data_IF_852779801182
#
_entry.id   IF_852779801182
#
_cell.length_a   1.000
_cell.length_b   1.000
_cell.length_c   1.000
_cell.angle_alpha   90.00
_cell.angle_beta   90.00
_cell.angle_gamma   90.00
#
_symmetry.space_group_name_H-M   'P 1'
#
loop_
_entity.id
_entity.type
_entity.pdbx_description
1 polymer ?
#
# COMPACT_ATOMS: atom_id res chain seq x y z
N UNK A 1 -5.83 13.46 -20.99
CA UNK A 1 -4.99 13.45 -19.77
C UNK A 1 -6.16 12.31 -18.88
N UNK A 2 -5.11 12.47 -17.69
CA UNK A 2 -6.19 11.47 -16.68
C UNK A 2 -7.47 11.97 -16.18
N UNK A 3 -8.65 10.93 -16.26
CA UNK A 3 -9.73 11.57 -15.44
C UNK A 3 -10.46 10.66 -14.65
N UNK A 4 -11.33 11.16 -13.72
CA UNK A 4 -12.16 10.52 -12.81
C UNK A 4 -13.05 9.46 -13.74
N UNK A 5 -13.40 8.37 -13.15
CA UNK A 5 -14.55 7.49 -13.56
C UNK A 5 -15.46 7.37 -12.63
N UNK A 6 -15.45 6.76 -11.90
CA UNK A 6 -15.90 6.67 -10.34
C UNK A 6 -15.28 6.84 -8.95
N UNK A 7 -16.22 7.22 -8.43
CA UNK A 7 -16.48 7.50 -6.95
C UNK A 7 -16.99 6.70 -6.48
N UNK A 8 -16.20 5.89 -5.52
CA UNK A 8 -16.57 4.93 -4.12
C UNK A 8 -16.44 4.97 -2.41
N UNK A 9 -17.66 5.07 -2.02
CA UNK A 9 -17.35 5.68 -0.53
C UNK A 9 -18.35 6.81 -0.06
N UNK A 10 -17.91 7.96 0.48
CA UNK A 10 -18.37 8.86 1.21
C UNK A 10 -18.53 9.86 -0.11
N UNK A 11 -20.00 10.46 -0.29
CA UNK A 11 -20.05 11.80 -1.37
C UNK A 11 -20.10 12.91 -0.72
N UNK A 12 -19.48 13.61 -0.45
CA UNK A 12 -19.66 15.22 -0.37
C UNK A 12 -19.95 16.01 -1.81
N UNK A 13 -20.85 16.84 -1.29
CA UNK A 13 -21.40 17.94 -2.50
C UNK A 13 -20.34 19.04 -1.59
N UNK A 14 -19.16 19.37 -1.82
CA UNK A 14 -18.21 20.53 -1.33
C UNK A 14 -17.92 20.54 0.19
N UNK A 15 -17.85 20.12 0.86
CA UNK A 15 -16.98 20.18 1.98
C UNK A 15 -16.52 18.87 2.21
N UNK A 16 -16.02 18.80 3.67
CA UNK A 16 -15.03 17.60 4.03
C UNK A 16 -16.02 16.55 4.50
N UNK A 17 -15.23 15.45 3.73
CA UNK A 17 -16.40 13.89 3.46
C UNK A 17 -16.11 13.39 4.91
N UNK A 18 -16.83 13.83 5.93
CA UNK A 18 -17.17 12.44 7.20
C UNK A 18 -17.87 11.61 6.87
N UNK A 19 -17.23 10.28 7.12
CA UNK A 19 -17.93 9.09 7.57
C UNK A 19 -19.06 9.28 8.28
N UNK A 20 -20.11 8.52 8.24
CA UNK A 20 -21.44 8.40 8.64
C UNK A 20 -21.03 7.92 9.89
N UNK A 21 -21.60 8.05 11.52
CA UNK A 21 -21.28 7.50 12.39
C UNK A 21 -20.81 5.40 12.49
N UNK A 22 -21.67 5.05 11.65
CA UNK A 22 -21.68 3.80 11.52
C UNK A 22 -21.57 3.81 9.89
N UNK A 23 -20.27 2.26 9.83
CA UNK A 23 -19.84 1.79 8.29
C UNK A 23 -21.30 1.36 7.73
N UNK A 24 -21.06 1.20 6.54
CA UNK A 24 -22.14 0.85 5.53
C UNK A 24 -21.23 0.05 4.68
N UNK A 25 -22.22 -0.73 3.40
CA UNK A 25 -21.71 -1.46 2.54
C UNK A 25 -21.04 -0.56 1.14
N UNK A 26 -21.70 1.05 1.62
CA UNK A 26 -20.45 2.10 0.13
C UNK A 26 -20.44 2.80 0.79
N UNK A 27 -19.67 3.32 2.03
CA UNK A 27 -19.19 4.24 2.71
C UNK A 27 -17.66 3.80 3.56
N UNK A 28 -16.97 4.44 3.59
CA UNK A 28 -15.40 3.99 4.28
C UNK A 28 -14.87 4.73 4.94
N UNK A 29 -13.84 4.69 5.76
CA UNK A 29 -12.88 4.91 7.05
C UNK A 29 -11.65 5.10 6.90
N UNK A 30 -11.21 6.56 5.94
CA UNK A 30 -9.14 6.15 5.85
C UNK A 30 -9.20 5.02 5.38
N UNK A 31 -9.57 4.32 3.67
CA UNK A 31 -9.19 3.21 3.17
C UNK A 31 -7.60 3.38 2.98
N UNK A 32 -6.73 2.36 3.04
CA UNK A 32 -5.46 2.75 2.88
C UNK A 32 -4.98 1.85 1.97
N UNK A 33 -5.31 0.74 1.55
CA UNK A 33 -4.83 -0.12 0.73
C UNK A 33 -6.04 -0.42 -0.29
N UNK A 34 -5.84 -1.03 -1.76
CA UNK A 34 -6.60 -1.45 -2.61
C UNK A 34 -5.84 -2.34 -3.66
N UNK A 35 -7.00 -3.10 -4.34
CA UNK A 35 -6.53 -4.20 -5.10
C UNK A 35 -7.42 -3.75 -6.20
N UNK A 36 -6.66 -3.80 -7.34
CA UNK A 36 -7.74 -3.97 -8.59
C UNK A 36 -7.10 -4.63 -10.16
N UNK A 37 -8.16 -5.55 -10.70
CA UNK A 37 -7.68 -6.02 -12.02
C UNK A 37 -9.22 -6.10 -12.72
N UNK A 38 -9.14 -6.04 -13.87
CA UNK A 38 -10.59 -6.63 -14.69
C UNK A 38 -11.52 -6.41 -14.29
N UNK A 39 -11.84 -7.51 -13.23
CA UNK A 39 -13.11 -8.18 -12.90
C UNK A 39 -13.33 -7.64 -10.99
N UNK A 40 -12.52 -7.17 -10.49
CA UNK A 40 -12.11 -7.45 -8.81
C UNK A 40 -12.00 -6.37 -8.71
N UNK A 41 -12.63 -5.23 -7.61
CA UNK A 41 -11.71 -4.22 -6.52
C UNK A 41 -12.04 -5.02 -5.38
N UNK A 42 -10.71 -4.67 -4.37
CA UNK A 42 -10.60 -5.06 -2.83
C UNK A 42 -9.95 -3.94 -2.28
N UNK A 43 -10.83 -3.18 -1.15
CA UNK A 43 -10.39 -2.31 -0.34
C UNK A 43 -10.17 -2.71 0.81
N UNK A 44 -9.18 -2.29 1.55
CA UNK A 44 -8.41 -1.94 3.00
C UNK A 44 -9.27 -1.16 3.44
N UNK A 45 -10.35 -0.65 4.41
CA UNK A 45 -11.09 0.13 4.82
C UNK A 45 -10.68 0.35 6.05
N UNK A 46 -9.32 0.89 5.96
CA UNK A 46 -8.92 0.41 7.58
C UNK A 46 -9.08 0.90 8.54
N UNK A 47 -9.42 2.14 8.37
CA UNK A 47 -10.36 3.13 9.57
C UNK A 47 -11.66 1.90 10.61
N UNK A 48 -12.27 1.01 9.37
CA UNK A 48 -13.65 0.62 10.27
C UNK A 48 -13.02 -1.05 10.35
N UNK A 49 -11.38 -1.31 10.16
CA UNK A 49 -10.54 -2.47 10.68
C UNK A 49 -11.49 -3.72 9.70
N UNK A 50 -11.53 -3.22 8.66
CA UNK A 50 -12.32 -4.45 7.72
C UNK A 50 -11.54 -4.70 6.14
N UNK A 51 -11.86 -5.18 5.68
CA UNK A 51 -11.94 -4.85 4.14
C UNK A 51 -13.13 -5.37 3.49
N UNK A 52 -12.94 -4.66 1.68
CA UNK A 52 -14.78 -4.69 1.18
C UNK A 52 -14.12 -4.99 0.02
N UNK A 53 -14.77 -6.20 -0.24
CA UNK A 53 -14.58 -6.60 -1.95
C UNK A 53 -15.67 -6.12 -2.50
N UNK A 54 -15.51 -6.18 -4.27
CA UNK A 54 -16.59 -6.07 -5.56
C UNK A 54 -16.23 -6.91 -6.32
N UNK A 55 -17.01 -7.87 -6.68
CA UNK A 55 -17.19 -8.91 -7.67
C UNK A 55 -16.63 -8.65 -8.71
N UNK A 56 -17.11 -7.28 -9.06
CA UNK A 56 -17.10 -6.69 -10.37
C UNK A 56 -16.56 -4.94 -9.76
N UNK A 57 -15.73 -4.56 -10.96
CA UNK A 57 -15.35 -3.10 -10.80
C UNK A 57 -16.17 -2.63 -10.94
N UNK A 58 -16.56 -1.62 -9.41
CA UNK A 58 -18.02 -0.79 -9.28
C UNK A 58 -17.82 0.16 -10.99
N UNK A 59 -19.56 0.00 -11.80
CA UNK A 59 -19.54 1.22 -12.91
C UNK A 59 -20.07 2.57 -11.79
N UNK A 60 -20.47 2.82 -11.10
CA UNK A 60 -21.34 3.55 -10.41
C UNK A 60 -20.80 4.11 -9.09
N UNK A 61 -21.07 5.22 -8.98
CA UNK A 61 -20.32 6.37 -7.72
C UNK A 61 -21.44 5.54 -6.42
N UNK A 62 -20.44 5.20 -5.32
CA UNK A 62 -21.65 4.82 -4.40
C UNK A 62 -21.85 3.42 -4.30
N UNK A 63 -21.47 2.74 -5.67
CA UNK A 63 -21.69 1.07 -5.72
C UNK A 63 -21.90 0.95 -3.90
N UNK A 64 -22.58 -0.35 -3.72
CA UNK A 64 -22.25 -0.99 -2.55
C UNK A 64 -21.45 -2.04 -2.85
N UNK A 65 -20.84 -2.22 -1.97
CA UNK A 65 -19.78 -3.42 -1.73
C UNK A 65 -20.35 -4.79 -1.78
N UNK A 66 -20.15 -5.82 -2.38
CA UNK A 66 -20.43 -7.34 -2.01
C UNK A 66 -20.31 -7.86 -1.31
N UNK A 67 -18.73 -8.03 -0.24
CA UNK A 67 -18.67 -8.68 0.47
C UNK A 67 -17.86 -8.28 1.93
N UNK A 68 -17.70 -7.45 3.34
CA UNK A 68 -17.26 -7.65 4.36
C UNK A 68 -16.44 -8.60 4.64
N UNK A 69 -15.03 -8.60 5.33
CA UNK A 69 -14.08 -9.39 5.51
C UNK A 69 -13.50 -8.98 6.72
N UNK A 70 -13.33 -9.26 8.10
CA UNK A 70 -12.96 -8.84 9.50
C UNK A 70 -14.03 -8.24 10.48
N UNK A 71 -15.06 -7.75 9.88
CA UNK A 71 -16.08 -7.48 10.38
C UNK A 71 -17.43 -9.08 10.47
N UNK A 72 -18.46 -8.90 11.44
CA UNK A 72 -19.58 -9.72 11.21
C UNK A 72 -20.32 -9.45 10.00
N UNK A 73 -20.57 -8.05 9.72
CA UNK A 73 -21.31 -7.61 8.67
C UNK A 73 -20.82 -6.44 8.11
N UNK A 74 -21.65 -5.41 7.27
CA UNK A 74 -21.29 -3.95 6.83
C UNK A 74 -21.39 -3.09 7.82
N UNK A 75 -22.21 -3.07 9.05
CA UNK A 75 -22.40 -2.54 9.58
C UNK A 75 -21.80 -2.04 11.04
N UNK A 76 -21.10 -3.38 11.43
CA UNK A 76 -19.80 -3.45 12.22
C UNK A 76 -18.91 -2.89 11.89
N UNK A 77 -18.12 -2.58 13.34
CA UNK A 77 -16.81 -1.70 13.31
C UNK A 77 -16.13 -2.17 15.01
N UNK A 78 -14.89 -1.51 14.97
CA UNK A 78 -14.03 -1.74 16.11
C UNK A 78 -12.85 -2.74 15.80
N UNK A 79 -11.83 -2.76 16.31
CA UNK A 79 -10.90 -3.51 16.27
C UNK A 79 -11.15 -5.17 16.76
N UNK A 80 -11.25 -6.18 15.39
CA UNK A 80 -10.73 -7.13 15.66
C UNK A 80 -12.37 -7.77 16.23
N UNK A 81 -12.76 -7.40 14.88
CA UNK A 81 -14.24 -7.54 14.82
C UNK A 81 -15.15 -7.04 16.48
N UNK A 82 -14.76 -5.91 16.76
CA UNK A 82 -15.71 -5.32 18.13
C UNK A 82 -14.99 -6.03 19.42
N UNK A 83 -14.25 -6.82 19.63
CA UNK A 83 -13.33 -7.28 20.15
C UNK A 83 -13.66 -7.94 20.53
N UNK A 84 -13.60 -9.42 19.77
CA UNK A 84 -14.06 -10.65 19.53
C UNK A 84 -12.64 -11.46 19.44
N UNK A 85 -12.00 -10.84 19.27
CA UNK A 85 -10.52 -10.82 19.09
C UNK A 85 -9.89 -11.52 17.53
N UNK A 86 -8.65 -11.45 17.27
CA UNK A 86 -7.80 -11.10 16.17
C UNK A 86 -7.95 -12.71 14.99
N UNK A 87 -8.38 -14.21 15.90
CA UNK A 87 -9.14 -14.78 14.61
C UNK A 87 -10.52 -14.19 13.98
N UNK A 88 -11.28 -13.53 14.80
CA UNK A 88 -12.57 -13.18 14.17
C UNK A 88 -12.61 -11.86 13.21
N UNK A 89 -10.98 -10.97 13.44
CA UNK A 89 -11.50 -9.61 12.62
C UNK A 89 -9.85 -9.35 12.80
N UNK A 90 -9.75 -7.95 12.12
CA UNK A 90 -8.86 -7.16 11.14
C UNK A 90 -8.62 -6.21 12.72
N UNK A 91 -7.06 -5.69 12.78
CA UNK A 91 -7.24 -4.24 13.06
C UNK A 91 -5.82 -3.50 11.50
N UNK A 92 -6.53 -2.54 11.65
CA UNK A 92 -5.44 -1.53 10.48
C UNK A 92 -5.44 -2.28 9.60
N UNK A 93 -6.38 -3.11 8.61
CA UNK A 93 -5.67 -3.72 7.29
C UNK A 93 -5.04 -2.78 6.80
N UNK A 94 -4.38 -2.93 5.97
CA UNK A 94 -3.46 -2.37 4.93
C UNK A 94 -2.97 -2.87 3.43
N UNK A 95 -1.94 -3.58 3.28
CA UNK A 95 -1.68 -4.34 2.08
C UNK A 95 -2.79 -4.93 1.59
N UNK A 96 -3.43 -5.16 0.71
CA UNK A 96 -3.97 -5.98 -0.23
C UNK A 96 -3.48 -6.38 -1.79
N UNK A 97 -3.36 -8.09 -1.90
CA UNK A 97 -3.12 -7.93 -3.05
C UNK A 97 -3.74 -9.78 -3.34
N UNK A 98 -4.31 -9.99 -4.43
CA UNK A 98 -4.43 -11.31 -5.21
C UNK A 98 -3.26 -11.93 -6.09
N UNK A 99 -3.12 -13.09 -5.49
CA UNK A 99 -1.44 -14.05 -6.18
C UNK A 99 -2.33 -15.15 -6.59
N UNK A 100 -2.08 -15.55 -7.97
CA UNK A 100 -2.76 -17.13 -8.24
C UNK A 100 -3.81 -17.25 -7.98
N UNK A 101 -5.12 -16.41 -7.86
CA UNK A 101 -6.43 -16.48 -7.30
C UNK A 101 -6.64 -16.44 -6.01
N UNK A 102 -5.63 -16.35 -5.30
CA UNK A 102 -5.31 -16.44 -3.62
C UNK A 102 -5.49 -15.15 -2.90
N UNK A 103 -5.95 -14.87 -1.87
CA UNK A 103 -6.22 -13.20 -1.10
C UNK A 103 -4.97 -13.12 -0.10
N UNK A 104 -4.35 -12.16 -0.36
CA UNK A 104 -3.20 -11.64 0.53
C UNK A 104 -3.85 -10.64 1.09
N UNK A 105 -4.31 -10.25 2.63
CA UNK A 105 -4.00 -8.84 3.37
C UNK A 105 -3.06 -8.99 4.62
N UNK A 106 -2.21 -7.79 4.75
CA UNK A 106 -1.77 -7.27 5.62
C UNK A 106 -2.65 -6.41 6.85
N UNK A 107 -2.68 -7.85 7.58
CA UNK A 107 -3.44 -7.39 9.04
C UNK A 107 -2.65 -6.72 9.81
N UNK A 108 -2.05 -5.32 9.76
CA UNK A 108 -0.96 -4.38 10.13
C UNK A 108 -0.47 -4.75 11.58
N UNK A 109 -2.01 -3.83 12.48
CA UNK A 109 -1.41 -4.18 14.28
C UNK A 109 -2.05 -4.65 14.93
N UNK A 110 -1.95 -6.20 14.07
CA UNK A 110 -2.07 -7.72 14.05
C UNK A 110 -0.63 -8.35 13.85
N UNK A 111 0.04 -7.38 13.36
CA UNK A 111 1.66 -7.82 12.93
C UNK A 111 1.71 -9.54 11.93
N UNK A 112 0.87 -9.52 11.04
CA UNK A 112 0.65 -10.53 10.28
C UNK A 112 -0.24 -10.41 8.74
N UNK A 113 0.13 -11.75 8.22
CA UNK A 113 -0.25 -11.39 6.59
C UNK A 113 -1.33 -12.95 6.93
N UNK A 114 -2.82 -12.33 6.39
CA UNK A 114 -4.12 -13.38 6.47
C UNK A 114 -4.21 -13.65 5.11
N UNK A 115 -4.49 -15.24 4.91
CA UNK A 115 -4.67 -15.66 3.90
C UNK A 115 -5.99 -16.45 3.32
N UNK A 116 -6.66 -15.90 2.15
CA UNK A 116 -7.50 -16.99 1.75
C UNK A 116 -7.11 -17.66 0.43
N UNK A 117 -7.23 -19.37 0.57
CA UNK A 117 -7.07 -19.70 -0.68
C UNK A 117 -7.79 -18.88 -2.02
N UNK A 118 -8.87 -18.70 -1.59
CA UNK A 118 -9.66 -18.07 -3.24
C UNK A 118 -10.11 -16.89 -2.68
N UNK A 119 -10.57 -16.09 -3.37
CA UNK A 119 -11.18 -15.15 -3.25
C UNK A 119 -13.19 -15.65 -2.54
N UNK A 120 -13.03 -14.93 -1.41
CA UNK A 120 -14.28 -14.82 -0.81
C UNK A 120 -15.61 -14.87 -1.35
N UNK A 121 -17.26 -15.61 -1.62
CA UNK A 121 -17.92 -15.37 -1.95
C UNK A 121 -19.21 -15.03 -0.65
N UNK A 122 -18.43 -14.87 0.25
CA UNK A 122 -19.51 -14.68 1.42
C UNK A 122 -19.19 -13.63 2.45
N UNK A 123 -19.08 -13.15 2.98
CA UNK A 123 -19.24 -11.58 4.12
C UNK A 123 -18.72 -12.94 5.32
N UNK A 124 -17.52 -12.35 6.19
CA UNK A 124 -17.20 -12.45 6.91
C UNK A 124 -16.57 -14.30 7.11
N UNK A 125 -16.38 -14.75 5.88
CA UNK A 125 -15.47 -16.02 5.72
C UNK A 125 -14.38 -15.67 6.19
N UNK A 126 -13.76 -17.08 7.01
CA UNK A 126 -12.48 -16.98 8.20
C UNK A 126 -11.66 -17.06 7.12
N UNK A 127 -10.20 -16.15 7.69
CA UNK A 127 -9.26 -16.84 7.17
C UNK A 127 -8.31 -18.35 6.83
N UNK A 128 -7.86 -18.73 5.79
CA UNK A 128 -7.41 -20.07 5.60
C UNK A 128 -5.92 -20.54 6.79
N UNK A 129 -5.36 -19.41 6.53
CA UNK A 129 -4.54 -19.33 7.15
C UNK A 129 -3.64 -17.83 7.71
N UNK A 130 -2.40 -17.95 8.09
CA UNK A 130 -1.58 -16.78 8.25
C UNK A 130 -0.23 -16.83 8.15
N UNK A 131 0.47 -15.49 7.51
CA UNK A 131 2.09 -15.82 7.98
C UNK A 131 2.21 -14.46 9.31
N UNK A 132 3.65 -14.65 9.49
CA UNK A 132 4.33 -13.80 10.58
C UNK A 132 3.92 -14.09 11.76
N UNK A 133 2.45 -14.99 12.26
CA UNK A 133 2.29 -15.46 13.38
C UNK A 133 1.95 -17.05 13.54
N UNK A 134 2.11 -17.23 15.01
CA UNK A 134 2.03 -18.46 15.00
C UNK A 134 0.54 -19.22 14.60
N UNK A 135 -0.16 -18.87 14.99
CA UNK A 135 -1.50 -19.72 14.58
C UNK A 135 -2.75 -17.99 14.77
N UNK A 136 -4.14 -17.94 14.11
CA UNK A 136 -4.91 -16.95 13.90
C UNK A 136 -4.94 -15.73 15.41
N UNK A 137 -5.19 -16.86 16.29
CA UNK A 137 -4.95 -15.70 17.50
C UNK A 137 -3.65 -15.12 17.95
N UNK A 138 -2.73 -15.21 17.33
CA UNK A 138 -1.54 -14.72 17.77
C UNK A 138 -1.44 -12.92 16.88
N UNK A 139 -1.24 -11.91 17.76
CA UNK A 139 -1.18 -10.73 17.27
C UNK A 139 -0.37 -9.87 17.86
N UNK A 140 1.20 -10.67 18.30
CA UNK A 140 2.32 -9.70 19.24
C UNK A 140 3.39 -9.56 18.11
N UNK A 141 4.30 -8.45 18.20
CA UNK A 141 4.91 -7.72 17.31
C UNK A 141 6.11 -9.00 17.71
N UNK A 142 6.59 -9.48 16.27
CA UNK A 142 7.99 -10.44 16.02
C UNK A 142 7.20 -11.52 17.20
N UNK A 143 6.10 -11.97 17.14
CA UNK A 143 5.52 -13.27 17.71
C UNK A 143 5.77 -13.06 19.01
N UNK A 144 5.40 -12.11 19.85
CA UNK A 144 5.97 -11.61 21.32
C UNK A 144 7.56 -12.13 21.45
N UNK A 145 8.11 -12.39 20.72
CA UNK A 145 9.61 -12.78 20.78
C UNK A 145 10.43 -11.53 20.61
N UNK A 146 11.70 -12.14 20.18
CA UNK A 146 13.14 -11.07 19.84
C UNK A 146 12.40 -10.95 17.85
N UNK A 147 13.61 -10.42 17.01
CA UNK A 147 12.97 -9.89 16.33
C UNK A 147 13.74 -11.51 14.93
N UNK A 148 13.06 -11.39 14.18
CA UNK A 148 13.33 -13.20 13.29
C UNK A 148 12.75 -12.92 11.83
N UNK A 149 13.10 -14.06 10.99
CA UNK A 149 12.88 -13.97 9.68
C UNK A 149 11.17 -14.77 9.68
N UNK A 150 10.61 -14.96 10.79
CA UNK A 150 9.41 -15.62 10.95
C UNK A 150 8.54 -14.93 11.40
N UNK A 151 8.40 -13.81 11.92
CA UNK A 151 7.58 -12.52 12.33
C UNK A 151 7.83 -11.21 12.05
N UNK A 152 6.56 -10.45 12.23
CA UNK A 152 6.72 -9.33 11.64
C UNK A 152 6.51 -8.28 12.68
N UNK A 153 6.27 -6.91 12.55
CA UNK A 153 5.95 -6.12 12.70
C UNK A 153 5.50 -4.94 12.57
N UNK A 154 4.37 -4.50 12.42
CA UNK A 154 3.83 -3.52 11.44
C UNK A 154 3.59 -3.88 10.06
N UNK A 155 3.54 -5.25 9.43
CA UNK A 155 3.56 -5.30 7.85
C UNK A 155 2.85 -4.49 7.01
N UNK A 156 2.88 -3.51 6.76
CA UNK A 156 2.11 -2.13 5.46
C UNK A 156 1.88 -3.36 4.27
N UNK A 157 2.61 -3.20 3.38
CA UNK A 157 2.36 -3.38 1.93
C UNK A 157 2.66 -5.24 1.87
N UNK A 158 2.24 -6.03 1.03
CA UNK A 158 2.66 -7.17 0.32
C UNK A 158 3.27 -6.72 -1.21
N UNK A 159 4.09 -7.21 -1.55
CA UNK A 159 3.88 -7.61 -3.22
C UNK A 159 4.34 -8.64 -4.08
N UNK A 160 4.08 -9.01 -5.23
CA UNK A 160 4.46 -10.30 -6.29
C UNK A 160 5.28 -9.35 -7.39
N UNK A 161 6.17 -10.08 -7.20
CA UNK A 161 7.66 -9.13 -8.20
C UNK A 161 8.30 -10.83 -8.81
N UNK A 162 8.14 -10.84 -9.82
CA UNK A 162 9.43 -11.64 -10.07
C UNK A 162 9.20 -13.23 -9.77
N UNK A 163 8.14 -13.74 -9.69
CA UNK A 163 7.43 -14.72 -9.16
C UNK A 163 8.05 -15.10 -7.50
N UNK A 164 8.32 -13.76 -6.68
CA UNK A 164 8.22 -13.90 -5.34
C UNK A 164 7.38 -12.58 -4.16
N UNK A 165 7.58 -13.75 -3.55
CA UNK A 165 6.40 -12.86 -2.64
C UNK A 165 7.29 -12.00 -1.95
N UNK A 166 6.67 -10.53 -1.64
CA UNK A 166 7.48 -9.71 -0.75
C UNK A 166 6.51 -9.46 0.67
N UNK A 167 7.25 -8.87 1.87
CA UNK A 167 6.52 -8.54 2.74
C UNK A 167 7.34 -7.04 3.46
N UNK A 168 6.77 -5.51 2.98
CA UNK A 168 7.35 -4.37 3.98
C UNK A 168 6.76 -4.66 5.16
N UNK A 169 8.35 -5.40 6.04
CA UNK A 169 8.03 -5.40 7.22
C UNK A 169 8.37 -3.65 8.30
N UNK A 170 7.49 -2.86 8.21
CA UNK A 170 7.60 -1.56 7.72
C UNK A 170 8.12 -1.23 9.25
N UNK A 171 7.68 -2.09 10.96
CA UNK A 171 8.22 -1.66 11.94
C UNK A 171 9.41 -2.18 11.98
N UNK A 172 10.33 -3.15 11.44
CA UNK A 172 11.22 -3.74 11.68
C UNK A 172 12.11 -2.88 10.18
N UNK A 173 11.50 -1.75 9.74
CA UNK A 173 12.31 -1.37 8.72
C UNK A 173 13.56 -2.22 7.32
N UNK A 174 12.75 -3.08 7.24
CA UNK A 174 12.75 -3.81 6.39
C UNK A 174 11.76 -4.76 5.27
N UNK A 175 12.20 -5.03 4.19
CA UNK A 175 11.41 -5.49 3.24
C UNK A 175 12.46 -7.38 3.44
N UNK A 176 11.21 -8.10 3.77
CA UNK A 176 11.20 -10.09 3.08
C UNK A 176 10.99 -10.42 1.91
N UNK A 177 11.66 -11.53 1.85
CA UNK A 177 11.27 -11.97 0.12
C UNK A 177 11.36 -13.33 0.20
N UNK A 178 10.43 -14.26 -0.46
CA UNK A 178 10.05 -15.37 -0.29
C UNK A 178 10.38 -15.82 -2.03
N UNK A 179 11.04 -16.72 -2.30
CA UNK A 179 10.95 -17.53 -3.71
C UNK A 179 9.38 -18.33 -3.87
N UNK A 180 8.76 -17.47 -4.62
CA UNK A 180 7.43 -18.06 -4.47
C UNK A 180 6.61 -17.62 -3.22
N UNK A 181 5.05 -18.47 -2.79
CA UNK A 181 4.78 -18.05 -1.81
C UNK A 181 4.99 -18.80 -0.55
N UNK A 182 5.07 -17.71 0.67
CA UNK A 182 6.18 -19.15 1.53
C UNK A 182 5.13 -19.31 2.15
N UNK A 183 5.29 -20.98 2.74
CA UNK A 183 4.85 -22.18 3.74
C UNK A 183 5.01 -21.57 4.73
N UNK A 184 4.14 -21.94 5.73
CA UNK A 184 4.31 -22.00 7.45
C UNK A 184 5.27 -21.93 7.68
N UNK A 185 5.64 -20.95 8.32
CA UNK A 185 7.15 -20.52 9.31
C UNK A 185 8.70 -20.80 8.29
N UNK A 186 8.12 -20.47 7.20
CA UNK A 186 9.80 -20.39 6.06
C UNK A 186 10.22 -19.22 6.51
N UNK A 187 11.69 -19.19 6.33
CA UNK A 187 12.05 -18.22 6.66
C UNK A 187 12.36 -17.42 5.07
N UNK A 188 12.57 -16.00 5.40
CA UNK A 188 13.05 -15.66 3.56
C UNK A 188 14.25 -15.77 3.19
N UNK A 189 14.34 -15.83 2.21
CA UNK A 189 15.04 -16.13 0.92
C UNK A 189 16.24 -14.71 0.96
N UNK A 190 15.16 -13.64 1.23
CA UNK A 190 15.94 -12.04 1.21
C UNK A 190 15.65 -11.41 2.18
N UNK A 191 16.34 -10.77 2.53
CA UNK A 191 16.46 -9.52 3.97
C UNK A 191 16.83 -8.10 3.26
N UNK A 192 16.15 -7.39 2.21
CA UNK A 192 16.29 -5.52 2.34
C UNK A 192 16.09 -4.84 3.37
N UNK A 193 16.90 -4.00 3.87
CA UNK A 193 16.82 -2.64 4.76
C UNK A 193 17.63 -3.09 5.70
N UNK A 194 18.05 -4.22 6.58
CA UNK A 194 18.61 -4.95 7.19
C UNK A 194 19.72 -6.12 7.06
N UNK A 195 20.99 -5.73 7.90
CA UNK A 195 22.46 -6.76 7.95
C UNK A 195 21.95 -8.06 7.74
N UNK A 196 20.55 -8.46 8.59
CA UNK A 196 20.22 -9.98 8.59
C UNK A 196 18.46 -9.71 9.16
N UNK A 197 18.08 -10.98 9.29
CA UNK A 197 16.54 -10.97 9.85
C UNK A 197 16.48 -10.95 11.43
N UNK A 198 17.23 -10.66 11.93
CA UNK A 198 17.05 -10.38 13.36
C UNK A 198 17.44 -8.68 13.79
N UNK A 199 17.88 -8.38 12.54
CA UNK A 199 17.99 -6.49 12.62
C UNK A 199 16.88 -5.72 12.26
N UNK A 200 16.78 -4.42 13.16
CA UNK A 200 15.61 -3.65 12.89
C UNK A 200 15.69 -2.19 13.24
N UNK A 201 17.05 -2.02 13.00
CA UNK A 201 17.41 -0.32 13.24
C UNK A 201 17.10 0.19 12.13
N UNK A 202 17.11 1.71 12.39
CA UNK A 202 16.47 2.66 11.85
C UNK A 202 17.77 3.07 10.32
N UNK A 203 17.81 2.88 9.17
CA UNK A 203 19.03 2.74 8.53
C UNK A 203 19.93 2.20 9.09
N UNK A 204 19.64 1.11 9.26
CA UNK A 204 20.55 0.15 9.90
C UNK A 204 21.95 0.58 11.31
N UNK A 205 20.84 1.68 11.81
CA UNK A 205 22.00 2.34 12.59
C UNK A 205 22.33 3.42 12.56
N UNK A 206 22.75 4.06 11.11
CA UNK A 206 23.76 4.95 10.54
C UNK A 206 22.76 5.83 9.60
N UNK A 207 23.20 6.71 8.49
CA UNK A 207 22.91 7.65 7.91
C UNK A 207 22.28 6.77 6.66
N UNK A 208 21.28 7.10 5.84
CA UNK A 208 20.07 6.43 5.12
C UNK A 208 21.52 6.16 3.67
N UNK A 209 21.04 5.01 3.34
CA UNK A 209 22.16 4.73 2.42
C UNK A 209 21.30 3.82 0.98
N UNK A 210 22.17 3.40 0.49
CA UNK A 210 21.24 2.18 -1.00
C UNK A 210 20.89 0.92 -0.39
N UNK A 211 21.09 0.37 0.92
CA UNK A 211 20.83 -0.61 1.28
C UNK A 211 20.10 -0.54 2.88
N UNK A 212 19.20 0.57 3.26
CA UNK A 212 19.06 0.71 3.98
C UNK A 212 17.19 1.37 4.04
N UNK A 213 16.32 1.37 5.25
CA UNK A 213 15.08 2.09 4.85
C UNK A 213 14.99 2.57 6.41
N UNK A 214 14.00 3.32 6.22
CA UNK A 214 13.10 3.77 7.47
C UNK A 214 12.17 3.53 7.76
N UNK A 215 10.58 3.73 6.61
CA UNK A 215 9.54 3.21 6.70
C UNK A 215 9.20 2.50 5.45
N UNK A 216 9.65 1.53 5.41
CA UNK A 216 9.24 0.83 3.79
C UNK A 216 7.79 0.59 3.96
N UNK A 217 6.87 0.52 2.84
CA UNK A 217 5.27 0.50 2.97
C UNK A 217 4.86 0.12 1.93
N UNK A 218 5.53 -0.12 0.72
CA UNK A 218 4.99 -0.82 -0.18
C UNK A 218 6.40 -1.76 -1.62
N UNK A 219 6.06 -2.17 -2.38
CA UNK A 219 6.50 -3.17 -2.95
C UNK A 219 5.91 -3.67 -4.09
N UNK A 220 6.67 -2.69 -5.25
CA UNK A 220 5.29 -3.45 -6.32
C UNK A 220 6.84 -3.56 -7.65
N UNK A 221 6.98 -3.95 -9.03
CA UNK A 221 7.83 -4.13 -9.58
C UNK A 221 7.12 -5.39 -11.35
N UNK A 222 8.31 -5.14 -12.08
CA UNK A 222 8.08 -5.94 -13.14
C UNK A 222 8.81 -7.50 -13.30
N UNK A 223 9.28 -7.94 -13.94
CA UNK A 223 9.75 -9.09 -14.24
C UNK A 223 11.49 -9.07 -13.98
N UNK A 224 11.86 -7.86 -14.07
CA UNK A 224 13.58 -6.90 -13.89
C UNK A 224 13.91 -6.01 -12.61
N UNK A 225 12.67 -5.28 -12.56
CA UNK A 225 12.80 -4.14 -11.58
C UNK A 225 12.21 -4.60 -10.46
N UNK A 226 12.53 -4.19 -9.30
CA UNK A 226 12.11 -4.59 -7.93
C UNK A 226 11.66 -2.49 -7.35
N UNK A 227 11.09 -2.40 -6.42
CA UNK A 227 10.57 -1.02 -6.48
C UNK A 227 10.42 -0.95 -4.82
N UNK A 228 10.88 -0.19 -4.19
CA UNK A 228 10.41 -0.10 -2.47
C UNK A 228 10.05 1.72 -2.53
N UNK A 229 8.85 1.74 -1.81
CA UNK A 229 8.51 2.64 -1.34
C UNK A 229 8.62 2.90 0.55
N UNK A 230 10.17 3.76 0.59
CA UNK A 230 10.54 4.06 1.70
C UNK A 230 10.39 5.42 2.29
N UNK A 231 9.38 5.38 2.84
CA UNK A 231 8.48 6.47 2.82
C UNK A 231 8.87 7.29 4.42
N UNK A 232 9.25 6.98 5.26
CA UNK A 232 10.33 8.01 5.99
C UNK A 232 11.44 8.48 6.04
N UNK A 233 12.31 7.97 4.89
CA UNK A 233 13.50 8.49 3.90
C UNK A 233 12.91 9.19 2.68
N UNK A 234 11.46 9.67 2.32
CA UNK A 234 10.72 10.52 1.56
C UNK A 234 11.35 10.12 0.22
N UNK A 235 11.63 8.77 -0.22
CA UNK A 235 12.27 7.97 -1.01
C UNK A 235 11.85 6.82 -1.64
N UNK A 236 12.10 6.64 -3.08
CA UNK A 236 11.67 5.36 -3.85
C UNK A 236 13.09 4.70 -3.94
N UNK A 237 12.87 3.65 -3.65
CA UNK A 237 14.55 2.93 -3.92
C UNK A 237 14.30 1.93 -5.13
N UNK A 238 15.14 1.52 -6.25
CA UNK A 238 14.43 0.73 -7.18
C UNK A 238 16.09 -0.16 -7.40
N UNK A 239 15.70 -1.42 -7.67
CA UNK A 239 16.69 -3.00 -8.18
C UNK A 239 16.48 -3.08 -9.50
N UNK A 240 17.32 -2.97 -10.66
CA UNK A 240 17.59 -3.65 -11.25
C UNK A 240 18.95 -4.58 -11.97
N UNK A 241 19.25 -5.65 -11.68
CA UNK A 241 17.83 -6.65 -12.12
C UNK A 241 17.85 -6.82 -10.20
N UNK A 242 16.20 -7.24 -10.53
CA UNK A 242 15.87 -7.87 -8.88
C UNK A 242 16.87 -8.54 -7.88
N UNK A 243 16.91 -8.11 -6.88
CA UNK A 243 17.58 -8.75 -6.19
C UNK A 243 17.79 -9.90 -5.56
N UNK A 244 18.79 -10.78 -5.35
CA UNK A 244 18.80 -11.81 -4.92
C UNK A 244 19.39 -12.01 -3.59
N UNK A 245 20.00 -11.03 -2.82
CA UNK A 245 20.69 -10.81 -1.78
C UNK A 245 20.24 -9.29 -1.77
N UNK A 246 21.08 -9.00 -0.09
CA UNK A 246 21.37 -7.79 0.22
C UNK A 246 22.68 -7.01 -0.96
N UNK A 247 21.94 -6.62 -1.69
CA UNK A 247 22.67 -5.36 -2.91
C UNK A 247 22.21 -3.74 -2.70
N UNK A 248 23.32 -3.14 -3.03
CA UNK A 248 22.87 -1.63 -3.23
C UNK A 248 21.13 -1.52 -3.99
N UNK A 249 20.54 -0.49 -3.62
CA UNK A 249 19.77 0.01 -4.98
C UNK A 249 20.77 0.94 -6.11
N UNK A 250 20.07 0.59 -7.01
CA UNK A 250 20.71 1.96 -8.21
C UNK A 250 20.02 2.92 -8.84
N UNK A 251 18.38 2.76 -8.25
CA UNK A 251 17.64 3.90 -8.36
C UNK A 251 17.46 4.71 -6.98
N UNK A 252 17.17 5.98 -6.92
CA UNK A 252 16.98 6.76 -6.14
C UNK A 252 15.86 7.75 -6.34
N UNK A 253 14.51 7.85 -6.62
CA UNK A 253 13.67 9.20 -6.47
C UNK A 253 13.58 10.30 -5.30
N UNK A 254 13.39 10.81 -6.08
CA UNK A 254 13.44 12.33 -5.53
C UNK A 254 15.03 12.64 -4.77
N UNK A 255 15.40 11.71 -3.72
CA UNK A 255 16.66 12.41 -3.34
C UNK A 255 17.93 12.51 -4.42
N UNK A 256 18.82 13.32 -4.10
CA UNK A 256 19.98 13.84 -4.83
C UNK A 256 20.83 12.49 -4.86
N UNK A 257 21.09 11.65 -3.82
CA UNK A 257 21.20 10.61 -3.67
C UNK A 257 21.20 9.59 -2.80
N UNK A 258 21.73 8.46 -2.57
CA UNK A 258 21.28 7.18 -1.76
C UNK A 258 21.67 7.33 0.05
N UNK A 259 22.44 8.69 0.48
CA UNK A 259 22.82 8.79 1.30
C UNK A 259 21.25 10.22 1.75
N UNK A 260 20.90 10.86 1.45
CA UNK A 260 19.75 12.25 1.62
C UNK A 260 18.64 11.38 2.03
N UNK A 261 17.67 11.78 2.79
CA UNK A 261 16.88 11.80 3.15
C UNK A 261 15.59 13.23 3.69
N UNK A 262 16.09 14.04 2.84
CA UNK A 262 15.30 15.13 3.06
C UNK A 262 13.64 15.53 3.31
N UNK A 263 12.99 15.41 3.80
CA UNK A 263 12.12 16.01 3.37
C UNK A 263 11.78 17.41 2.62
N UNK A 264 10.93 17.36 1.96
CA UNK A 264 10.97 18.67 0.51
C UNK A 264 10.69 20.17 1.42
N UNK A 265 10.66 20.10 2.91
CA UNK A 265 10.26 21.72 3.40
C UNK A 265 11.01 22.61 3.10
N UNK A 266 12.37 22.63 2.30
CA UNK A 266 13.06 23.46 2.12
C UNK A 266 13.06 23.88 -0.11
N UNK A 267 12.42 22.67 -0.52
CA UNK A 267 11.97 22.66 -2.41
C UNK A 267 10.40 23.17 -2.74
N UNK A 268 10.16 23.92 -3.10
CA UNK A 268 8.37 23.64 -3.93
C UNK A 268 8.29 22.06 -3.79
N UNK A 269 7.22 22.07 -4.44
CA UNK A 269 6.81 20.94 -4.20
C UNK A 269 6.74 21.50 -6.26
N UNK A 270 7.20 19.83 -7.27
CA UNK A 270 7.86 19.62 -8.59
C UNK A 270 8.04 18.36 -8.67
N UNK A 271 8.13 18.16 -10.02
CA UNK A 271 8.12 16.77 -10.61
C UNK A 271 9.04 15.97 -10.10
N UNK A 272 10.11 16.67 -9.19
CA UNK A 272 10.44 15.50 -8.92
C UNK A 272 10.66 15.46 -7.15
N UNK A 273 9.62 16.28 -6.21
CA UNK A 273 9.40 16.04 -4.99
C UNK A 273 8.11 14.93 -4.97
N UNK A 274 8.64 14.00 -3.90
CA UNK A 274 7.74 13.07 -2.43
C UNK A 274 8.38 13.28 -1.40
N UNK A 275 6.78 13.45 -1.03
CA UNK A 275 6.68 13.41 0.50
C UNK A 275 5.67 12.42 0.90
N UNK A 276 6.92 11.23 2.08
CA UNK A 276 6.25 9.83 2.45
C UNK A 276 5.60 9.57 1.23
N UNK A 277 6.32 9.05 0.55
CA UNK A 277 5.68 7.85 -0.93
C UNK A 277 5.18 6.82 0.00
N UNK A 278 3.49 6.68 0.07
CA UNK A 278 2.77 5.03 0.53
C UNK A 278 2.85 3.97 -0.07
N UNK A 279 2.85 3.91 -1.07
CA UNK A 279 2.52 3.07 -2.00
C UNK A 279 3.09 3.65 -3.68
N UNK A 280 3.70 2.46 -4.21
CA UNK A 280 4.24 1.89 -5.46
C UNK A 280 3.41 0.94 -6.16
N UNK A 281 2.96 1.55 -7.44
CA UNK A 281 2.49 0.25 -8.57
C UNK A 281 3.33 0.44 -9.93
N UNK A 282 3.29 -0.82 -10.41
CA UNK A 282 4.01 -1.04 -11.92
C UNK A 282 2.96 -1.44 -12.66
N UNK A 283 2.28 -1.09 -14.09
CA UNK A 283 1.82 -2.04 -14.79
C UNK A 283 2.31 -0.74 -16.38
N UNK A 284 2.62 -2.14 -17.02
CA UNK A 284 2.67 -1.02 -18.73
C UNK A 284 3.69 -0.74 -19.02
N UNK A 285 4.84 -0.84 -18.30
CA UNK A 285 5.64 -0.20 -18.43
C UNK A 285 5.95 0.95 -18.11
N UNK A 286 4.79 1.61 -16.75
CA UNK A 286 4.64 2.91 -16.25
C UNK A 286 5.27 2.58 -15.01
N UNK A 287 5.83 3.38 -14.27
CA UNK A 287 6.23 3.55 -12.73
C UNK A 287 4.65 4.89 -12.06
N UNK A 288 4.52 4.29 -11.27
CA UNK A 288 3.18 4.89 -10.34
C UNK A 288 3.57 5.18 -8.93
N UNK A 289 3.45 6.40 -8.31
CA UNK A 289 3.58 6.69 -6.67
C UNK A 289 2.52 7.82 -5.84
N UNK A 290 1.94 6.73 -5.07
CA UNK A 290 1.57 8.18 -4.11
C UNK A 290 2.03 9.03 -3.12
N UNK A 291 2.10 9.78 -3.48
CA UNK A 291 2.52 11.25 -2.99
C UNK A 291 2.16 11.30 -1.67
N UNK A 292 1.87 10.05 -0.96
CA UNK A 292 0.69 10.93 -0.06
C UNK A 292 0.64 12.46 0.75
N UNK A 293 1.97 13.11 1.28
CA UNK A 293 1.71 14.27 2.01
C UNK A 293 1.83 15.40 1.06
N UNK A 294 1.77 14.97 0.01
CA UNK A 294 1.77 15.96 -1.36
C UNK A 294 0.53 16.10 -1.71
N UNK A 295 -0.72 15.21 -1.84
CA UNK A 295 -1.92 15.17 -1.88
C UNK A 295 -2.25 15.17 -3.54
N UNK A 296 -1.17 13.80 -4.14
CA UNK A 296 -1.46 13.64 -4.67
C UNK A 296 -0.80 12.48 -5.84
N UNK A 297 -0.70 11.88 -6.91
CA UNK A 297 0.03 10.84 -7.26
C UNK A 297 1.15 11.48 -8.79
N UNK A 298 1.67 10.76 -9.06
CA UNK A 298 3.41 11.06 -9.74
C UNK A 298 2.90 9.44 -10.53
N UNK A 299 3.30 9.45 -12.10
CA UNK A 299 3.27 8.99 -13.09
C UNK A 299 4.57 9.18 -13.95
N UNK A 300 5.51 8.01 -14.22
CA UNK A 300 6.94 7.56 -15.05
C UNK A 300 5.92 7.11 -16.18
N UNK A 301 6.36 7.54 -17.36
CA UNK A 301 5.59 6.89 -18.80
C UNK A 301 6.71 5.45 -18.74
N UNK A 302 7.88 5.66 -18.51
CA UNK A 302 8.59 4.75 -18.61
C UNK A 302 9.11 4.50 -17.02
N UNK A 303 9.58 3.20 -17.13
CA UNK A 303 10.03 2.73 -15.55
C UNK A 303 11.48 3.25 -15.26
N UNK A 304 11.77 4.16 -14.48
CA UNK A 304 13.39 4.28 -14.38
C UNK A 304 14.20 3.43 -13.80
N UNK A 305 15.05 2.75 -14.06
CA UNK A 305 15.94 1.06 -13.72
C UNK A 305 16.87 1.53 -12.94
N UNK A 306 17.63 2.87 -13.22
CA UNK A 306 18.86 3.59 -12.74
C UNK A 306 18.74 5.21 -12.26
N UNK A 307 19.63 5.50 -11.97
CA UNK A 307 20.06 7.03 -11.54
C UNK A 307 19.65 7.19 -10.00
N UNK A 308 19.30 8.66 -10.05
CA UNK A 308 18.84 9.56 -9.22
C UNK A 308 18.29 10.97 -9.33
N UNK A 309 16.88 11.77 -8.63
CA UNK A 309 16.46 12.68 -9.53
C UNK A 309 15.79 12.77 -10.43
N UNK A 310 15.39 11.86 -10.71
CA UNK A 310 14.79 11.53 -12.16
C UNK A 310 13.12 12.32 -11.91
N UNK A 311 12.96 13.34 -12.76
CA UNK A 311 11.04 14.01 -12.61
C UNK A 311 10.20 12.88 -13.11
N UNK A 312 8.75 13.02 -12.59
CA UNK A 312 7.43 12.65 -12.89
C UNK A 312 7.16 13.10 -14.53
N UNK A 313 6.59 12.22 -15.07
CA UNK A 313 6.04 12.85 -16.41
C UNK A 313 4.53 13.48 -16.33
N UNK A 314 3.69 12.94 -15.29
CA UNK A 314 2.56 13.24 -14.97
C UNK A 314 1.77 13.46 -13.51
N UNK A 315 0.91 14.25 -13.23
CA UNK A 315 0.53 14.42 -12.00
C UNK A 315 -1.08 14.07 -11.98
N UNK A 316 -1.50 13.19 -10.87
CA UNK A 316 -3.28 13.41 -10.52
C UNK A 316 -3.28 14.10 -9.21
N UNK A 317 -4.56 14.62 -8.67
CA UNK A 317 -4.81 15.31 -8.13
C UNK A 317 -4.32 16.88 -7.53
N UNK A 318 -3.50 16.89 -8.81
CA UNK A 318 -2.88 18.46 -8.38
C UNK A 318 -3.39 19.24 -9.66
N UNK A 319 -3.23 20.34 -10.35
CA UNK A 319 -3.76 20.90 -11.55
C UNK A 319 -2.04 20.82 -12.62
N UNK A 320 -0.70 20.98 -11.45
CA UNK A 320 0.04 20.82 -11.99
C UNK A 320 1.64 20.04 -10.82
N UNK A 321 2.91 20.78 -11.28
CA UNK A 321 3.52 19.59 -10.11
C UNK A 321 3.95 20.62 -9.16
N UNK A 322 3.95 22.26 -9.42
CA UNK A 322 3.36 23.07 -8.21
C UNK A 322 2.68 22.66 -6.78
N UNK A 323 1.56 22.11 -7.34
CA UNK A 323 0.39 22.00 -6.66
C UNK A 323 0.58 21.05 -5.22
N UNK A 324 0.54 20.91 -4.13
CA UNK A 324 0.41 19.91 -2.78
C UNK A 324 -0.72 20.10 -2.17
N UNK A 325 -1.60 20.50 -2.12
CA UNK A 325 -2.44 21.25 -1.34
C UNK A 325 -3.80 19.78 -0.79
N UNK A 326 -4.10 19.51 -0.12
CA UNK A 326 -5.58 18.92 0.41
C UNK A 326 -6.48 19.41 -0.38
N UNK A 327 -7.39 18.31 -1.50
CA UNK A 327 -8.31 19.05 -1.98
C UNK A 327 -7.64 20.70 -3.14
N UNK A 328 -6.55 20.81 -3.25
CA UNK A 328 -5.75 21.84 -3.64
C UNK A 328 -6.48 23.03 -2.85
N UNK A 329 -7.06 23.12 -1.74
CA UNK A 329 -6.94 23.94 -0.65
C UNK A 329 -8.41 24.19 -0.78
N UNK A 330 -9.21 23.64 -1.36
CA UNK A 330 -10.61 24.20 -1.88
C UNK A 330 -11.64 23.03 -1.24
N UNK A 331 -12.62 22.69 -2.68
CA UNK A 331 -13.47 21.60 -2.03
C UNK A 331 -13.30 20.24 -2.33
N UNK A 332 -13.52 18.83 -2.15
CA UNK A 332 -13.54 18.14 -2.27
C UNK A 332 -14.35 17.32 -4.00
N UNK A 333 -13.81 17.44 -4.87
CA UNK A 333 -13.76 17.37 -5.92
C UNK A 333 -13.87 15.85 -6.39
N UNK A 334 -14.07 15.66 -7.76
CA UNK A 334 -13.96 14.36 -8.41
C UNK A 334 -12.08 14.19 -9.03
N UNK A 335 -11.71 15.30 -9.17
CA UNK A 335 -10.06 15.13 -9.64
C UNK A 335 -8.78 15.70 -8.37
N UNK A 336 -9.61 15.91 -7.08
CA UNK A 336 -8.97 16.72 -5.89
C UNK A 336 -8.57 15.30 -5.19
N UNK A 337 -7.62 15.35 -4.78
CA UNK A 337 -7.26 13.82 -3.49
C UNK A 337 -6.69 14.80 -2.26
N UNK A 338 -6.63 13.94 -1.10
CA UNK A 338 -6.12 14.52 0.21
C UNK A 338 -5.80 12.74 0.88
N UNK A 339 -4.41 12.84 1.52
CA UNK A 339 -4.06 11.88 1.95
C UNK A 339 -3.80 10.70 1.12
N UNK A 340 -3.63 10.14 -0.31
CA UNK A 340 -3.34 8.83 -1.00
C UNK A 340 -2.45 8.31 -0.33
N UNK A 341 -3.35 7.17 0.18
CA UNK A 341 -2.20 5.90 0.56
C UNK A 341 -2.08 4.77 0.09
N UNK A 342 -3.18 4.08 -1.14
CA UNK A 342 -2.85 3.02 -1.73
C UNK A 342 -2.93 3.52 -2.80
N UNK A 343 -2.73 3.01 -4.25
CA UNK A 343 -3.00 2.29 -5.69
C UNK A 343 -3.03 1.23 -5.99
N UNK A 344 -3.63 0.61 -6.82
CA UNK A 344 -3.87 -0.42 -7.82
C UNK A 344 -3.72 -0.18 -9.20
N UNK A 345 -3.04 -0.52 -10.05
CA UNK A 345 -3.29 -0.42 -11.39
C UNK A 345 -3.67 -1.43 -11.87
N UNK A 346 -4.33 -1.38 -13.13
CA UNK A 346 -4.81 -2.76 -14.41
C UNK A 346 -5.22 -2.24 -15.60
N UNK A 347 -4.13 -2.25 -16.64
CA UNK A 347 -4.30 -1.70 -18.09
C UNK A 347 -4.38 0.05 -17.49
N UNK A 348 -5.42 0.47 -17.99
CA UNK A 348 -5.58 1.97 -17.68
C UNK A 348 -6.02 2.63 -16.73
N UNK A 349 -6.26 1.71 -15.86
CA UNK A 349 -7.58 2.15 -14.64
C UNK A 349 -6.60 2.09 -13.85
N UNK A 350 -6.42 2.92 -12.65
CA UNK A 350 -6.07 3.13 -11.65
C UNK A 350 -7.03 3.58 -10.53
N UNK A 351 -6.83 3.02 -9.48
CA UNK A 351 -7.83 2.66 -8.35
C UNK A 351 -6.54 3.59 -7.14
N UNK A 352 -7.42 4.33 -6.56
CA UNK A 352 -6.20 5.49 -5.60
C UNK A 352 -7.20 5.54 -4.39
N UNK A 353 -6.87 4.72 -3.07
CA UNK A 353 -7.12 4.53 -1.73
C UNK A 353 -7.47 6.43 -1.34
N UNK A 354 -7.69 7.09 -1.65
CA UNK A 354 -7.97 8.74 -1.14
C UNK A 354 -8.31 8.60 0.06
N UNK A 355 -7.60 8.41 1.27
CA UNK A 355 -7.95 8.59 2.58
C UNK A 355 -8.35 9.40 3.24
N UNK A 356 -7.64 10.73 3.06
CA UNK A 356 -8.30 12.04 3.80
C UNK A 356 -9.72 12.56 3.69
N UNK A 357 -10.64 11.55 2.00
CA UNK A 357 -11.48 11.90 1.90
C UNK A 357 -12.37 11.20 1.92
N UNK A 358 -11.62 9.62 2.47
CA UNK A 358 -12.95 8.03 3.17
C UNK A 358 -13.45 7.72 1.83
N UNK A 359 -13.09 8.09 0.82
CA UNK A 359 -13.15 7.16 -0.65
C UNK A 359 -12.18 6.24 -0.90
N UNK A 360 -12.60 5.87 -2.36
CA UNK A 360 -11.71 5.50 -3.90
C UNK A 360 -11.65 6.04 -4.65
N UNK A 361 -10.99 6.17 -5.59
CA UNK A 361 -11.07 6.47 -6.79
C UNK A 361 -10.59 5.90 -7.95
N UNK A 362 -11.88 5.69 -8.68
CA UNK A 362 -11.09 4.43 -10.05
C UNK A 362 -11.09 6.06 -11.51
N UNK A 363 -9.91 5.88 -11.77
CA UNK A 363 -9.47 6.66 -13.21
C UNK A 363 -8.96 6.16 -14.16
N UNK A 364 -9.54 6.67 -15.00
CA UNK A 364 -8.68 6.14 -16.43
C UNK A 364 -7.41 6.85 -16.97
N UNK A 365 -6.17 6.60 -17.11
CA UNK A 365 -4.95 6.72 -17.06
C UNK A 365 -4.20 6.40 -18.54
N UNK A 366 -5.19 6.19 -19.50
CA UNK A 366 -4.89 5.93 -20.79
C UNK A 366 -4.22 7.14 -21.98
N UNK A 367 -3.30 7.85 -21.28
CA UNK A 367 -2.74 8.63 -22.04
C UNK A 367 -1.23 8.73 -22.36
#
# INVERSE_FOLDING_TARGET
MAHPLVWIGAQSPGALALPPANPTPSQMYAPRGVYLDDHLLIVADSGNHRVLIWHNVPERDGQPADIVLGQPDFYSEGLQAAGHGPRYGMYLPTGVIVIEGRLYIADSWNHRVLVWNRIPEASNTPPDGVIGQADLDGCEPSRGGDVSGGGFYWPYGIGWVASRFYVADTGNRRVLGWNGIPEDRQRPDLVLGQNNEFSHAENRGAAPSAHSFRWPHAVAGDATTLYVADAGNHRILGWTPVPERDEPARLVLEQRDMSTAWEMLHLPPSALALRFPYAVACADGRLIVANTANNRVLIWRTLPREGAFLPADNVIGQPDFDGNGENRWQAVERDTLCWPYGIAVSNNWLAIADSGNNRVMIWDISV
#
